data_IF_147904861580
#
_entry.id   IF_147904861580
#
_cell.length_a   1.000
_cell.length_b   1.000
_cell.length_c   1.000
_cell.angle_alpha   90.00
_cell.angle_beta   90.00
_cell.angle_gamma   90.00
#
_symmetry.space_group_name_H-M   'P 1'
#
loop_
_entity.id
_entity.type
_entity.pdbx_description
1 polymer ?
#
# COMPACT_ATOMS: atom_id res chain seq x y z
N UNK A 1 -18.22 9.00 -0.73
CA UNK A 1 -19.07 8.02 -0.37
C UNK A 1 -17.80 6.97 0.21
N UNK A 2 -17.77 6.18 -0.82
CA UNK A 2 -17.58 4.87 -0.94
C UNK A 2 -15.39 5.29 0.66
N UNK A 3 -15.06 6.38 0.22
CA UNK A 3 -13.55 6.20 1.14
C UNK A 3 -14.37 6.68 2.25
N UNK A 4 -15.32 7.71 2.45
CA UNK A 4 -15.59 7.73 3.86
C UNK A 4 -16.36 6.27 4.49
N UNK A 5 -17.08 5.48 3.89
CA UNK A 5 -17.34 3.85 4.14
C UNK A 5 -16.06 3.30 4.67
N UNK A 6 -15.09 3.37 3.97
CA UNK A 6 -13.99 2.52 4.06
C UNK A 6 -12.99 3.20 5.35
N UNK A 7 -13.04 4.82 5.30
CA UNK A 7 -12.28 5.45 6.69
C UNK A 7 -12.87 4.81 7.80
N UNK A 8 -14.26 4.81 8.35
CA UNK A 8 -15.04 4.33 9.63
C UNK A 8 -14.59 2.69 9.31
N UNK A 9 -14.68 1.75 8.44
CA UNK A 9 -14.25 0.75 8.44
C UNK A 9 -12.82 0.25 9.12
N UNK A 10 -12.00 0.80 8.55
CA UNK A 10 -10.70 1.03 8.85
C UNK A 10 -9.93 1.17 9.99
N UNK A 11 -10.98 2.70 10.85
CA UNK A 11 -10.87 2.90 12.25
C UNK A 11 -11.32 1.63 12.81
N UNK A 12 -12.60 1.22 12.68
CA UNK A 12 -12.90 0.06 13.85
C UNK A 12 -12.12 -0.63 13.68
N UNK A 13 -11.51 -1.70 12.14
CA UNK A 13 -10.36 -2.71 12.50
C UNK A 13 -9.07 -2.14 12.86
N UNK A 14 -8.75 -1.46 12.68
CA UNK A 14 -7.46 -0.60 13.24
C UNK A 14 -7.69 -0.45 15.41
N UNK A 15 -8.75 -0.15 15.72
CA UNK A 15 -9.02 -0.59 17.23
C UNK A 15 -9.28 -1.55 17.75
N UNK A 16 -9.82 -2.42 16.92
CA UNK A 16 -9.73 -3.71 17.20
C UNK A 16 -8.66 -4.46 17.05
N UNK A 17 -7.92 -4.04 16.19
CA UNK A 17 -6.44 -5.03 16.36
C UNK A 17 -5.08 -4.35 16.47
N UNK A 18 -5.39 -3.26 17.10
CA UNK A 18 -4.86 -2.89 18.34
C UNK A 18 -4.72 -3.07 19.55
N UNK A 19 -5.98 -3.66 20.08
CA UNK A 19 -6.26 -4.38 21.21
C UNK A 19 -5.85 -5.60 21.11
N UNK A 20 -5.87 -6.64 20.35
CA UNK A 20 -5.19 -7.84 20.17
C UNK A 20 -3.75 -7.66 19.74
N UNK A 21 -2.76 -7.10 19.00
CA UNK A 21 -1.60 -6.57 18.86
C UNK A 21 -1.63 -6.06 20.50
N UNK A 22 -2.04 -5.40 21.38
CA UNK A 22 -1.52 -5.10 22.58
C UNK A 22 -1.43 -6.17 23.97
N UNK A 23 -2.72 -7.16 23.66
CA UNK A 23 -2.61 -8.21 24.49
C UNK A 23 -1.81 -9.36 23.82
N UNK A 24 -1.31 -9.55 22.31
CA UNK A 24 -1.03 -10.86 22.15
C UNK A 24 0.20 -9.89 21.09
N UNK A 25 1.45 -9.04 22.00
CA UNK A 25 2.42 -8.94 20.84
C UNK A 25 3.25 -9.89 20.44
N UNK A 26 2.71 -10.59 19.46
CA UNK A 26 3.01 -11.97 18.37
C UNK A 26 3.40 -10.87 16.82
N UNK A 27 4.47 -11.94 16.48
CA UNK A 27 4.64 -11.41 15.14
C UNK A 27 3.94 -11.61 13.81
N UNK A 28 2.92 -12.94 14.24
CA UNK A 28 2.34 -13.80 13.16
C UNK A 28 0.86 -12.65 13.06
N UNK A 29 0.61 -11.98 13.92
CA UNK A 29 -0.97 -11.17 13.95
C UNK A 29 -1.83 -11.67 13.65
N UNK A 30 -2.86 -11.77 12.30
CA UNK A 30 -3.96 -12.01 12.04
C UNK A 30 -4.19 -14.12 12.60
N UNK A 31 -3.07 -14.32 12.06
CA UNK A 31 -2.72 -15.96 12.43
C UNK A 31 -2.65 -16.12 13.50
N UNK A 32 -1.83 -15.24 14.91
CA UNK A 32 -1.57 -15.89 16.26
C UNK A 32 -3.13 -15.49 16.90
N UNK A 33 -3.66 -14.48 16.54
CA UNK A 33 -5.07 -13.73 17.20
C UNK A 33 -5.72 -14.65 16.85
N UNK A 34 -6.73 -15.04 15.96
CA UNK A 34 -7.74 -16.23 15.49
C UNK A 34 -7.01 -17.81 15.68
N UNK A 35 -5.60 -17.70 15.73
CA UNK A 35 -5.57 -19.12 16.99
C UNK A 35 -6.12 -19.35 17.98
N UNK A 36 -5.65 -18.42 18.84
CA UNK A 36 -5.78 -18.20 20.35
C UNK A 36 -7.54 -18.18 20.42
N UNK A 37 -8.38 -17.62 19.51
CA UNK A 37 -9.78 -17.33 19.83
C UNK A 37 -10.69 -18.57 19.21
N UNK A 38 -9.96 -19.09 17.80
CA UNK A 38 -11.32 -20.30 17.20
C UNK A 38 -10.14 -21.33 16.81
N UNK A 39 -9.10 -21.24 16.89
CA UNK A 39 -8.32 -22.64 16.81
C UNK A 39 -7.59 -23.09 15.40
N UNK A 40 -6.81 -24.15 15.20
CA UNK A 40 -5.62 -23.85 14.37
C UNK A 40 -6.07 -24.01 12.35
N UNK A 41 -7.67 -24.36 12.55
CA UNK A 41 -8.31 -24.18 11.14
C UNK A 41 -8.65 -23.24 10.95
N UNK A 42 -9.15 -22.28 11.53
CA UNK A 42 -9.11 -20.53 11.20
C UNK A 42 -8.52 -20.02 11.08
N UNK A 43 -6.87 -20.11 11.79
CA UNK A 43 -6.07 -19.60 12.18
C UNK A 43 -5.33 -19.64 10.69
N UNK A 44 -5.30 -20.82 10.25
CA UNK A 44 -4.59 -21.18 8.93
C UNK A 44 -5.41 -20.41 7.75
N UNK A 45 -6.96 -19.99 7.42
CA UNK A 45 -7.83 -19.35 6.57
C UNK A 45 -6.89 -17.79 6.89
N UNK A 46 -6.91 -17.58 7.92
CA UNK A 46 -6.79 -16.00 8.54
C UNK A 46 -5.34 -15.62 8.39
N UNK A 47 -4.40 -16.49 8.08
CA UNK A 47 -2.83 -16.64 7.90
C UNK A 47 -2.54 -16.53 6.50
N UNK A 48 -3.51 -17.41 5.63
CA UNK A 48 -3.38 -17.80 4.72
C UNK A 48 -3.75 -16.06 3.85
N UNK A 49 -4.83 -15.74 4.36
CA UNK A 49 -5.66 -14.70 3.45
C UNK A 49 -4.39 -13.80 3.86
N UNK A 50 -3.77 -13.14 4.96
CA UNK A 50 -2.76 -12.06 5.28
C UNK A 50 -1.68 -12.20 4.59
N UNK A 51 -1.31 -13.98 4.08
CA UNK A 51 -0.21 -13.92 3.37
C UNK A 51 -0.07 -14.06 1.42
N UNK A 52 -1.60 -14.04 0.84
CA UNK A 52 -1.89 -14.00 -0.17
C UNK A 52 -1.71 -12.02 -0.64
N UNK A 53 -2.30 -11.47 0.45
CA UNK A 53 -1.98 -9.98 0.20
C UNK A 53 -0.64 -9.64 0.35
N UNK A 54 0.20 -10.10 0.94
CA UNK A 54 1.63 -9.64 0.90
C UNK A 54 2.52 -10.27 0.37
N UNK A 55 2.13 -11.40 -0.85
CA UNK A 55 3.06 -11.59 -1.74
C UNK A 55 2.56 -11.04 -2.79
N UNK A 56 0.85 -10.57 -2.95
CA UNK A 56 0.67 -9.90 -4.77
C UNK A 56 0.75 -9.03 -4.38
N UNK A 57 0.16 -7.71 -3.39
CA UNK A 57 0.58 -6.49 -3.17
C UNK A 57 1.89 -6.06 -3.44
N UNK A 58 3.18 -6.26 -3.13
CA UNK A 58 4.41 -5.60 -3.13
C UNK A 58 4.59 -5.93 -4.83
N UNK A 59 4.11 -7.15 -5.63
CA UNK A 59 4.65 -6.95 -7.61
C UNK A 59 3.71 -5.76 -7.69
N UNK A 60 2.39 -5.29 -7.19
CA UNK A 60 1.76 -4.25 -8.09
C UNK A 60 2.48 -2.59 -7.53
N UNK A 61 2.84 -2.75 -6.00
CA UNK A 61 3.77 -1.50 -6.18
C UNK A 61 5.00 -1.37 -6.75
N UNK A 62 6.13 -2.70 -6.83
CA UNK A 62 7.68 -2.85 -7.73
C UNK A 62 7.13 -1.90 -9.20
N UNK A 63 5.59 -2.71 -9.91
CA UNK A 63 5.07 -2.18 -10.90
C UNK A 63 4.96 -0.53 -10.90
N UNK A 64 4.33 -0.08 -10.43
CA UNK A 64 3.84 1.20 -10.16
C UNK A 64 5.61 2.00 -9.55
N UNK A 65 6.43 1.87 -9.19
CA UNK A 65 8.02 2.48 -8.87
C UNK A 65 8.64 2.24 -10.39
N UNK A 66 8.74 1.02 -11.14
CA UNK A 66 8.75 0.90 -12.16
C UNK A 66 8.40 2.17 -13.39
N UNK A 67 7.03 2.18 -13.25
CA UNK A 67 6.25 3.47 -14.25
C UNK A 67 7.12 4.65 -13.71
N UNK A 68 6.91 5.01 -12.27
CA UNK A 68 7.17 6.35 -11.91
C UNK A 68 8.58 6.55 -11.77
N UNK A 69 9.39 5.95 -11.94
CA UNK A 69 10.81 5.87 -12.27
C UNK A 69 11.38 6.08 -13.84
N UNK A 70 10.51 5.22 -14.92
CA UNK A 70 10.68 5.05 -16.27
C UNK A 70 10.60 6.54 -16.89
N UNK A 71 9.56 7.44 -15.87
CA UNK A 71 9.73 8.66 -16.43
C UNK A 71 10.37 9.84 -16.35
N UNK A 72 11.84 9.48 -15.57
CA UNK A 72 12.90 9.95 -15.16
C UNK A 72 14.06 9.11 -16.02
N UNK A 73 13.68 7.57 -16.47
CA UNK A 73 14.91 7.29 -16.90
C UNK A 73 14.10 6.22 -18.06
N UNK A 74 13.71 6.95 -18.89
CA UNK A 74 13.05 6.35 -20.21
C UNK A 74 13.82 5.29 -20.70
N UNK A 75 14.76 5.10 -21.01
CA UNK A 75 15.74 4.17 -21.21
C UNK A 75 15.13 2.85 -20.78
N UNK A 76 15.14 2.65 -19.17
CA UNK A 76 15.16 1.58 -18.62
C UNK A 76 13.99 0.92 -18.72
N UNK A 77 13.81 -0.35 -18.88
CA UNK A 77 12.21 -0.98 -18.76
C UNK A 77 11.44 -1.34 -17.72
N UNK A 78 10.49 -0.36 -17.22
CA UNK A 78 9.83 -0.45 -15.88
C UNK A 78 10.03 -2.04 -15.16
N UNK A 79 10.03 -3.02 -15.72
CA UNK A 79 10.22 -4.46 -15.10
C UNK A 79 11.41 -4.47 -14.58
N UNK A 80 12.70 -4.51 -15.65
CA UNK A 80 14.17 -4.25 -14.96
C UNK A 80 13.93 -3.32 -13.29
N UNK A 81 13.03 -2.57 -13.22
CA UNK A 81 13.42 -1.50 -12.22
C UNK A 81 12.61 -1.91 -10.97
N UNK A 82 11.63 -2.71 -11.38
CA UNK A 82 10.25 -3.42 -10.28
C UNK A 82 11.58 -4.81 -9.90
N UNK A 83 11.98 -5.34 -10.39
CA UNK A 83 13.00 -6.42 -10.16
C UNK A 83 14.02 -6.05 -9.71
N UNK A 84 15.12 -4.96 -9.59
CA UNK A 84 16.04 -4.33 -8.93
C UNK A 84 15.69 -3.75 -7.72
N UNK A 85 14.41 -3.07 -7.82
CA UNK A 85 13.78 -2.71 -6.04
C UNK A 85 13.27 -4.21 -5.60
N UNK A 86 13.03 -5.29 -5.88
CA UNK A 86 12.71 -6.54 -4.92
C UNK A 86 14.34 -6.65 -4.11
N UNK A 87 15.10 -6.63 -5.30
CA UNK A 87 16.74 -7.06 -5.10
C UNK A 87 17.05 -6.05 -3.87
N UNK A 88 17.04 -4.74 -4.07
CA UNK A 88 17.51 -3.88 -2.91
C UNK A 88 16.82 -3.74 -1.97
N UNK A 89 15.41 -3.83 -1.99
CA UNK A 89 14.56 -3.85 -0.45
C UNK A 89 14.56 -5.20 1.02
N UNK A 90 14.39 -5.90 -0.38
CA UNK A 90 14.57 -7.43 0.29
C UNK A 90 16.10 -7.15 1.07
N UNK A 91 16.85 -7.06 0.68
CA UNK A 91 18.48 -6.97 1.32
C UNK A 91 18.11 -6.04 2.38
N UNK A 92 18.22 -4.68 2.07
CA UNK A 92 17.84 -3.95 2.92
C UNK A 92 17.18 -4.61 4.32
N UNK A 93 16.06 -5.12 4.00
CA UNK A 93 15.34 -5.97 5.16
C UNK A 93 16.36 -6.76 5.84
N UNK A 94 16.69 -7.87 5.08
CA UNK A 94 17.56 -9.00 5.73
C UNK A 94 18.92 -8.23 6.51
N UNK A 95 19.06 -7.15 6.29
CA UNK A 95 20.49 -6.18 7.19
C UNK A 95 19.99 -6.02 8.45
N UNK A 96 18.50 -6.53 8.48
CA UNK A 96 17.86 -6.58 9.86
C UNK A 96 16.58 -5.20 10.05
N UNK A 97 15.83 -5.26 11.26
CA UNK A 97 14.96 -4.17 11.56
C UNK A 97 15.12 -2.67 11.63
N UNK A 98 16.79 -2.24 12.87
CA UNK A 98 16.40 -1.39 12.91
C UNK A 98 17.12 -0.48 11.89
N UNK A 99 17.76 -1.17 10.44
CA UNK A 99 18.18 -0.72 9.49
C UNK A 99 16.84 -0.46 8.29
N UNK A 100 16.09 -1.36 8.31
CA UNK A 100 14.50 -1.47 7.13
C UNK A 100 13.66 -0.34 8.00
N UNK A 101 13.90 -0.16 9.68
CA UNK A 101 12.69 0.89 10.13
C UNK A 101 13.25 1.99 10.31
N UNK A 102 14.98 2.45 10.18
CA UNK A 102 15.33 3.70 9.97
C UNK A 102 15.13 4.59 8.65
N UNK A 103 15.62 3.49 7.36
CA UNK A 103 15.18 4.14 6.25
C UNK A 103 13.40 3.98 6.02
N UNK A 104 12.76 3.24 6.86
CA UNK A 104 11.50 3.26 6.41
C UNK A 104 10.68 4.66 6.84
N UNK A 105 11.46 5.11 7.90
CA UNK A 105 11.22 6.54 8.47
C UNK A 105 11.32 7.77 8.04
N UNK A 106 12.78 7.66 7.22
CA UNK A 106 12.93 8.95 6.35
C UNK A 106 12.39 9.03 5.13
N UNK A 107 12.17 7.77 4.55
CA UNK A 107 11.36 7.70 3.36
C UNK A 107 9.90 8.43 3.65
N UNK A 108 9.31 7.97 4.46
CA UNK A 108 7.67 8.19 4.93
C UNK A 108 7.79 9.58 5.48
N UNK A 109 8.47 10.17 5.54
CA UNK A 109 8.88 11.78 6.54
C UNK A 109 9.04 12.47 4.89
N UNK A 110 9.72 11.94 4.25
CA UNK A 110 9.73 12.93 2.72
C UNK A 110 8.93 12.55 1.94
N UNK A 111 7.78 11.42 1.83
CA UNK A 111 6.92 11.29 1.00
C UNK A 111 5.47 12.09 1.92
N UNK A 112 5.09 12.09 3.31
CA UNK A 112 4.19 13.50 3.97
C UNK A 112 4.43 14.81 3.58
N UNK A 113 5.88 15.05 3.53
CA UNK A 113 6.35 16.44 3.42
C UNK A 113 6.00 16.73 1.56
N UNK A 114 5.84 15.71 0.60
CA UNK A 114 5.52 15.53 -0.80
C UNK A 114 4.11 15.85 -0.51
N UNK A 115 3.40 15.41 0.05
CA UNK A 115 1.53 15.54 0.21
C UNK A 115 1.50 16.63 0.67
N UNK A 116 2.07 16.91 1.43
CA UNK A 116 2.23 18.69 1.96
C UNK A 116 2.42 19.49 1.05
N UNK A 117 3.29 19.36 0.64
CA UNK A 117 3.91 20.27 -0.18
C UNK A 117 2.92 20.15 -1.53
N UNK A 118 2.41 19.46 -2.23
CA UNK A 118 0.95 18.77 -3.36
C UNK A 118 0.22 19.99 -2.62
N UNK A 119 -1.01 19.68 -1.49
CA UNK A 119 -1.81 19.97 -0.92
C UNK A 119 -1.37 22.00 -0.86
N UNK A 120 -0.25 21.78 -0.59
CA UNK A 120 -0.13 23.48 -0.49
C UNK A 120 -0.22 24.61 -1.85
N UNK A 121 0.06 23.55 -2.84
CA UNK A 121 0.12 24.39 -3.78
C UNK A 121 -1.44 24.14 -4.81
N UNK A 122 -1.96 23.28 -4.25
CA UNK A 122 -3.53 22.71 -5.10
C UNK A 122 -4.69 23.55 -4.23
N UNK A 123 -4.48 23.66 -3.06
CA UNK A 123 -5.41 24.35 -2.14
C UNK A 123 -5.87 25.66 -2.58
N UNK A 124 -5.09 26.30 -2.80
CA UNK A 124 -5.31 28.05 -3.20
C UNK A 124 -6.03 27.86 -4.27
N UNK A 125 -6.58 26.39 -5.42
CA UNK A 125 -7.36 26.77 -7.06
C UNK A 125 -8.28 25.48 -6.15
N UNK A 126 -8.33 25.28 -4.89
CA UNK A 126 -9.89 24.32 -4.88
C UNK A 126 -11.28 24.70 -5.25
N UNK A 127 -11.96 23.84 -5.63
CA UNK A 127 -13.31 24.37 -5.88
C UNK A 127 -14.19 23.60 -5.63
N UNK A 128 -15.03 23.54 -4.99
CA UNK A 128 -16.10 22.80 -3.68
C UNK A 128 -16.91 21.97 -5.56
N UNK A 129 -17.38 22.86 -6.50
CA UNK A 129 -17.93 22.69 -7.29
C UNK A 129 -17.39 21.49 -8.04
N UNK A 130 -16.13 21.01 -8.21
CA UNK A 130 -15.32 20.37 -8.77
C UNK A 130 -15.84 18.90 -7.80
N UNK A 131 -16.08 18.98 -6.92
CA UNK A 131 -15.88 17.31 -6.23
C UNK A 131 -17.18 16.53 -6.66
N UNK A 132 -18.26 17.30 -7.32
CA UNK A 132 -19.25 17.21 -8.16
C UNK A 132 -20.13 16.50 -6.97
N UNK A 133 -20.75 17.13 -5.63
CA UNK A 133 -21.58 16.09 -4.56
C UNK A 133 -22.88 16.19 -4.73
N UNK A 134 -22.96 14.54 -5.05
CA UNK A 134 -24.45 14.49 -5.54
C UNK A 134 -25.10 13.75 -7.31
N UNK A 135 -23.65 14.40 -7.83
CA UNK A 135 -23.31 12.96 -8.93
C UNK A 135 -23.13 11.52 -8.98
N UNK A 136 -24.35 10.98 -8.93
CA UNK A 136 -23.73 9.72 -8.47
C UNK A 136 -24.06 8.96 -9.94
N UNK A 137 -23.14 8.60 -11.27
CA UNK A 137 -23.02 8.49 -12.20
C UNK A 137 -24.15 6.86 -12.16
N UNK A 138 -23.30 5.99 -11.55
CA UNK A 138 -23.59 4.72 -11.67
C UNK A 138 -24.66 4.43 -10.22
N UNK A 139 -24.68 5.17 -9.19
CA UNK A 139 -25.21 4.76 -8.53
C UNK A 139 -24.82 4.47 -7.40
N UNK A 140 -25.49 3.42 -6.65
CA UNK A 140 -24.82 2.23 -5.27
C UNK A 140 -23.83 1.51 -6.00
N UNK A 141 -24.02 1.09 -7.26
CA UNK A 141 -23.29 0.17 -7.81
C UNK A 141 -21.76 1.10 -8.06
N UNK A 142 -21.73 2.18 -8.49
CA UNK A 142 -20.38 2.83 -8.65
C UNK A 142 -19.60 3.14 -7.52
N UNK A 143 -20.41 2.95 -6.19
CA UNK A 143 -19.97 3.27 -5.01
C UNK A 143 -19.67 2.21 -4.30
N UNK A 144 -19.91 0.78 -4.37
CA UNK A 144 -19.47 -0.90 -4.42
C UNK A 144 -18.22 -1.12 -5.15
N UNK A 145 -18.41 -0.68 -6.68
CA UNK A 145 -16.73 -0.68 -7.57
C UNK A 145 -16.07 -0.26 -7.05
N UNK A 146 -16.23 1.40 -6.33
CA UNK A 146 -14.87 2.16 -6.11
C UNK A 146 -14.37 1.63 -4.11
N UNK A 147 -15.07 0.56 -3.79
CA UNK A 147 -14.49 0.72 -2.34
C UNK A 147 -13.08 -0.40 -2.36
N UNK A 148 -13.29 -1.38 -3.16
CA UNK A 148 -11.87 -2.13 -3.51
C UNK A 148 -10.22 -0.81 -3.44
N UNK A 149 -10.95 0.26 -4.34
CA UNK A 149 -9.76 1.49 -4.82
C UNK A 149 -9.47 1.85 -3.56
N UNK A 150 -10.82 2.16 -3.08
CA UNK A 150 -10.39 3.16 -1.25
C UNK A 150 -9.90 1.96 -0.46
N UNK A 151 -10.04 0.67 -0.71
CA UNK A 151 -8.82 0.39 0.39
C UNK A 151 -7.52 0.12 0.23
N UNK A 152 -7.31 0.28 -0.81
CA UNK A 152 -5.95 0.46 -1.21
C UNK A 152 -4.94 2.10 -0.32
N UNK A 153 -5.77 2.62 0.03
CA UNK A 153 -4.97 3.64 0.80
C UNK A 153 -4.71 3.56 2.10
N UNK A 154 -5.41 2.04 2.68
CA UNK A 154 -5.15 1.55 4.01
C UNK A 154 -4.28 0.44 4.32
N UNK A 155 -3.63 -0.25 3.01
CA UNK A 155 -3.73 -1.39 3.02
C UNK A 155 -2.14 -1.21 3.80
N UNK A 156 -2.18 -3.07 4.18
CA UNK A 156 -1.18 -3.39 5.10
C UNK A 156 -1.01 -2.48 6.55
N UNK A 157 -1.78 -1.77 7.04
CA UNK A 157 -1.53 -1.10 7.89
C UNK A 157 -1.71 -1.88 8.99
N UNK A 158 -1.84 -3.41 9.15
CA UNK A 158 -1.79 -4.47 10.32
C UNK A 158 -0.25 -4.77 10.46
N UNK A 159 0.24 -4.36 9.21
CA UNK A 159 1.87 -4.65 9.37
C UNK A 159 2.16 -4.37 10.67
N UNK A 160 1.86 -3.50 11.23
CA UNK A 160 2.45 -2.29 12.14
C UNK A 160 2.21 -3.86 13.78
N UNK A 161 1.74 -5.16 13.43
CA UNK A 161 1.17 -5.71 14.08
C UNK A 161 2.12 -7.23 13.91
N UNK A 162 2.94 -6.64 13.06
CA UNK A 162 4.05 -8.12 12.44
C UNK A 162 5.19 -7.77 13.27
N UNK A 163 5.34 -6.51 13.42
CA UNK A 163 6.59 -5.97 14.21
C UNK A 163 6.39 -5.91 16.17
N UNK A 164 5.34 -6.28 16.39
CA UNK A 164 5.24 -6.27 17.70
C UNK A 164 6.26 -7.09 18.62
N UNK A 165 6.63 -8.37 18.46
CA UNK A 165 7.81 -8.97 18.91
C UNK A 165 9.25 -8.18 19.33
N UNK A 166 9.27 -7.13 18.28
CA UNK A 166 10.56 -6.77 18.17
C UNK A 166 9.89 -5.19 18.63
N UNK A 167 9.22 -4.53 19.40
CA UNK A 167 9.06 -3.40 20.33
C UNK A 167 9.19 -3.31 21.34
N UNK A 168 9.53 -2.37 21.48
CA UNK A 168 9.99 -1.83 23.42
C UNK A 168 8.92 -1.10 23.75
N UNK A 169 8.52 -2.15 25.23
CA UNK A 169 7.34 -1.37 25.40
C UNK A 169 5.80 -1.56 24.69
N UNK A 170 5.55 -2.80 23.85
CA UNK A 170 4.54 -3.10 22.64
C UNK A 170 3.39 -2.57 23.64
N UNK A 171 2.18 -3.07 24.52
CA UNK A 171 1.39 -2.33 24.83
C UNK A 171 1.10 -0.93 24.62
N UNK A 172 2.17 -0.16 25.06
CA UNK A 172 1.87 1.43 24.92
C UNK A 172 2.45 1.60 23.16
N UNK A 173 3.48 1.45 23.06
CA UNK A 173 3.95 2.01 21.41
C UNK A 173 3.34 0.95 20.32
N UNK A 174 2.80 0.01 20.54
CA UNK A 174 1.87 -0.48 19.57
C UNK A 174 0.61 0.16 19.29
N UNK A 175 -0.30 1.00 20.57
CA UNK A 175 -1.25 1.86 20.25
C UNK A 175 -0.71 3.00 19.99
N UNK A 176 0.00 3.47 20.51
CA UNK A 176 0.34 4.70 19.53
C UNK A 176 0.83 4.96 18.46
N UNK A 177 1.45 3.46 18.01
CA UNK A 177 2.02 3.53 16.28
C UNK A 177 0.74 3.20 15.64
N UNK A 178 -0.03 2.75 15.93
CA UNK A 178 -1.79 2.02 15.35
C UNK A 178 -2.11 3.84 15.60
N UNK A 179 -2.66 4.40 16.38
CA UNK A 179 -3.58 5.79 16.34
C UNK A 179 -2.73 6.59 15.76
N UNK A 180 -1.78 6.76 15.75
CA UNK A 180 -0.94 7.99 14.76
C UNK A 180 -0.72 7.98 13.55
N UNK A 181 -0.28 6.33 13.07
CA UNK A 181 -0.51 5.79 11.53
C UNK A 181 -1.85 6.23 11.19
N UNK A 182 -2.86 5.62 11.79
CA UNK A 182 -4.70 6.13 11.38
C UNK A 182 -4.83 7.45 10.95
N UNK A 183 -4.54 7.90 12.51
CA UNK A 183 -4.92 9.66 12.45
C UNK A 183 -4.07 10.11 11.45
N UNK A 184 -2.67 9.97 10.77
CA UNK A 184 -2.01 10.85 9.94
C UNK A 184 -2.43 10.57 8.82
N UNK A 185 -2.71 8.98 8.23
CA UNK A 185 -3.21 8.67 7.28
C UNK A 185 -4.50 8.96 6.73
N UNK A 186 -5.66 8.66 7.79
CA UNK A 186 -7.11 9.45 6.99
C UNK A 186 -6.95 10.77 6.78
N UNK A 187 -6.19 11.96 7.93
CA UNK A 187 -5.73 13.02 7.03
C UNK A 187 -5.23 13.42 5.82
N UNK A 188 -3.96 12.65 5.72
CA UNK A 188 -3.92 12.69 4.52
C UNK A 188 -4.21 11.99 3.20
N UNK A 189 -5.00 10.99 3.79
CA UNK A 189 -6.04 10.67 2.79
C UNK A 189 -7.30 11.12 2.48
N UNK A 190 -7.73 12.16 3.37
CA UNK A 190 -8.61 13.01 3.00
C UNK A 190 -8.14 14.61 2.32
N UNK A 191 -6.98 15.29 2.85
CA UNK A 191 -5.92 16.40 1.81
C UNK A 191 -5.88 15.63 0.99
N UNK A 192 -5.10 14.93 0.44
CA UNK A 192 -4.64 14.39 -1.03
C UNK A 192 -5.82 14.64 -2.21
N UNK A 193 -7.04 13.42 -1.27
CA UNK A 193 -7.95 13.58 -2.36
C UNK A 193 -8.97 14.46 -2.38
N UNK A 194 -9.26 15.13 -1.73
CA UNK A 194 -9.76 16.20 -1.90
C UNK A 194 -9.12 17.59 -3.03
N UNK A 195 -7.72 17.85 -2.67
CA UNK A 195 -7.05 19.19 -3.12
C UNK A 195 -6.90 18.52 -4.73
N UNK A 196 -6.97 16.92 -5.09
CA UNK A 196 -6.38 16.35 -6.37
C UNK A 196 -7.56 16.97 -6.70
N UNK A 197 -9.01 16.31 -6.41
CA UNK A 197 -10.12 16.48 -7.31
C UNK A 197 -10.75 17.62 -7.35
N UNK A 198 -10.26 18.62 -6.12
CA UNK A 198 -10.88 19.85 -6.21
C UNK A 198 -10.45 20.81 -7.32
N UNK A 199 -8.88 21.48 -7.70
CA UNK A 199 -8.75 21.68 -8.67
C UNK A 199 -9.01 21.71 -9.83
N UNK A 200 -9.38 20.75 -11.04
CA UNK A 200 -10.12 20.63 -12.13
C UNK A 200 -10.72 19.46 -12.08
N UNK A 201 -11.44 18.78 -11.32
CA UNK A 201 -12.50 17.67 -11.46
C UNK A 201 -11.87 16.22 -11.98
N UNK A 202 -12.81 15.03 -11.42
CA UNK A 202 -11.95 13.72 -11.27
C UNK A 202 -11.01 13.53 -12.49
N UNK A 203 -11.99 14.10 -14.05
CA UNK A 203 -11.09 13.04 -15.62
C UNK A 203 -9.93 14.00 -15.59
N UNK A 204 -9.71 14.93 -15.19
CA UNK A 204 -8.21 15.95 -15.60
C UNK A 204 -7.33 15.73 -14.72
N UNK A 205 -7.74 15.09 -13.39
CA UNK A 205 -6.92 14.03 -12.46
C UNK A 205 -6.13 13.13 -13.08
N UNK A 206 -7.41 11.96 -13.44
CA UNK A 206 -7.26 10.54 -13.96
C UNK A 206 -6.64 10.62 -15.35
N UNK A 207 -7.03 11.21 -16.54
CA UNK A 207 -6.84 11.11 -17.69
C UNK A 207 -6.18 12.47 -18.31
N UNK A 208 -4.65 11.59 -19.00
CA UNK A 208 -4.18 13.10 -19.52
C UNK A 208 -4.77 13.54 -20.98
N UNK A 209 -4.38 14.53 -21.26
CA UNK A 209 -4.99 15.21 -22.13
C UNK A 209 -5.29 14.97 -23.00
N UNK A 210 -6.48 14.23 -24.20
CA UNK A 210 -6.10 13.63 -25.36
C UNK A 210 -6.42 12.12 -25.22
N UNK A 211 -6.42 11.28 -23.66
CA UNK A 211 -5.95 10.24 -23.55
C UNK A 211 -7.43 9.48 -22.82
N UNK A 212 -7.79 8.40 -22.77
CA UNK A 212 -8.46 7.74 -22.51
C UNK A 212 -8.05 6.77 -21.59
N UNK A 213 -6.49 6.63 -21.69
CA UNK A 213 -6.04 6.14 -20.53
C UNK A 213 -5.82 6.57 -19.82
N UNK A 214 -6.19 5.51 -18.27
CA UNK A 214 -5.96 6.08 -17.11
C UNK A 214 -4.03 6.66 -16.23
N UNK A 215 -3.49 7.84 -16.02
CA UNK A 215 -2.53 8.34 -15.96
C UNK A 215 -2.42 6.93 -14.52
N UNK A 216 -0.68 6.51 -14.43
CA UNK A 216 0.00 5.80 -13.35
C UNK A 216 0.31 7.11 -12.13
N UNK A 217 -0.02 8.49 -12.86
CA UNK A 217 0.60 9.69 -11.92
C UNK A 217 0.07 10.60 -11.93
N UNK A 218 -1.10 10.87 -10.78
CA UNK A 218 -2.95 11.45 -11.08
C UNK A 218 -1.65 12.48 -10.33
N UNK A 219 -0.63 12.60 -8.99
CA UNK A 219 -0.86 14.22 -8.39
C UNK A 219 -0.01 14.97 -9.45
N UNK A 220 1.22 14.77 -10.14
CA UNK A 220 1.83 15.06 -11.10
C UNK A 220 0.83 15.90 -11.98
N UNK A 221 0.03 14.93 -12.55
CA UNK A 221 -0.84 15.32 -13.74
C UNK A 221 -2.01 16.33 -13.10
N UNK A 222 -2.10 16.45 -11.94
CA UNK A 222 -3.31 17.15 -11.42
C UNK A 222 -2.62 18.90 -11.54
N UNK A 223 -1.28 18.75 -11.20
CA UNK A 223 -1.11 20.14 -10.84
C UNK A 223 -0.28 20.63 -12.26
N UNK A 224 -0.54 19.93 -13.43
CA UNK A 224 -0.22 20.45 -14.79
C UNK A 224 -1.12 21.07 -15.06
N UNK A 225 -2.59 20.82 -14.61
CA UNK A 225 -4.11 21.78 -14.85
C UNK A 225 -3.43 23.16 -14.63
N UNK A 226 -2.83 23.33 -13.44
CA UNK A 226 -2.67 24.29 -12.38
C UNK A 226 -2.03 25.60 -12.94
N UNK A 227 -0.64 24.62 -14.54
CA UNK A 227 -0.04 25.92 -15.28
C UNK A 227 1.19 26.33 -14.11
N UNK A 228 1.30 25.60 -12.94
CA UNK A 228 2.42 25.63 -12.41
C UNK A 228 3.87 24.86 -12.88
N UNK A 229 4.67 25.73 -12.06
CA UNK A 229 6.22 25.90 -12.78
C UNK A 229 6.56 23.89 -12.97
N UNK A 230 7.25 23.60 -13.95
CA UNK A 230 7.34 22.04 -14.77
C UNK A 230 8.39 21.39 -13.27
N UNK A 231 9.20 22.23 -12.99
CA UNK A 231 9.78 22.24 -11.15
C UNK A 231 9.45 21.64 -10.25
N UNK A 232 7.78 21.84 -9.83
CA UNK A 232 7.05 21.65 -8.94
C UNK A 232 6.47 20.20 -9.26
N UNK A 233 6.08 20.09 -10.53
CA UNK A 233 5.53 19.29 -11.41
C UNK A 233 6.50 17.69 -11.24
N UNK A 234 8.01 17.88 -11.33
CA UNK A 234 9.04 17.06 -10.94
C UNK A 234 9.01 16.86 -9.87
N UNK A 235 8.98 17.56 -9.24
CA UNK A 235 9.50 17.54 -7.40
C UNK A 235 8.21 16.84 -6.94
N UNK A 236 6.64 16.96 -7.22
CA UNK A 236 5.61 15.94 -6.54
C UNK A 236 6.18 14.72 -7.08
N UNK A 237 6.72 14.90 -8.89
CA UNK A 237 6.89 13.31 -8.90
C UNK A 237 7.86 12.60 -8.16
N UNK A 238 9.12 13.30 -7.75
CA UNK A 238 10.07 12.63 -7.06
C UNK A 238 9.35 12.33 -5.39
N UNK A 239 8.87 12.60 -5.08
CA UNK A 239 8.17 12.93 -3.18
C UNK A 239 6.84 11.56 -3.74
N UNK A 240 6.30 11.52 -4.68
CA UNK A 240 5.67 10.31 -5.21
C UNK A 240 6.30 8.86 -5.36
N UNK A 241 7.68 9.19 -5.26
CA UNK A 241 8.64 8.15 -5.87
C UNK A 241 9.19 7.43 -4.04
N UNK A 242 9.34 8.29 -3.49
CA UNK A 242 9.72 8.18 -1.86
C UNK A 242 7.99 7.33 -0.96
N UNK A 243 7.38 7.68 -1.26
CA UNK A 243 5.60 6.87 -1.20
C UNK A 243 5.59 6.20 -1.56
N UNK A 244 6.00 5.76 -3.01
CA UNK A 244 6.00 4.16 -3.05
C UNK A 244 7.18 3.05 -2.80
N UNK A 245 8.29 3.92 -2.09
CA UNK A 245 9.33 3.04 -2.04
C UNK A 245 8.90 2.94 -0.50
N UNK A 246 8.59 3.91 0.59
CA UNK A 246 8.32 3.49 1.76
C UNK A 246 6.84 2.63 2.00
N UNK A 247 5.81 2.24 1.29
CA UNK A 247 5.22 1.25 0.87
C UNK A 247 5.27 0.01 0.51
N UNK A 248 6.50 -0.04 -0.34
CA UNK A 248 6.90 -1.69 -0.79
C UNK A 248 7.92 -2.14 0.12
N UNK A 249 8.86 -0.97 1.40
CA UNK A 249 9.48 -1.44 1.92
C UNK A 249 9.00 -2.08 3.11
N UNK A 250 7.54 -1.37 3.98
CA UNK A 250 7.15 -1.53 4.80
C UNK A 250 6.17 -3.09 4.45
N UNK A 251 6.04 -3.10 3.33
CA UNK A 251 5.05 -4.21 3.32
C UNK A 251 6.07 -5.42 2.99
N UNK A 252 7.22 -5.40 2.39
CA UNK A 252 8.17 -6.84 2.45
C UNK A 252 8.70 -6.94 3.79
N UNK A 253 8.72 -6.04 4.77
CA UNK A 253 9.06 -6.29 6.11
C UNK A 253 8.46 -6.66 7.13
N UNK A 254 6.85 -6.27 6.86
CA UNK A 254 5.92 -7.47 7.52
C UNK A 254 5.29 -8.48 6.52
N UNK A 255 5.39 -8.80 5.00
CA UNK A 255 5.44 -9.90 4.55
C UNK A 255 6.88 -11.14 5.26
N UNK A 256 7.81 -10.64 4.97
CA UNK A 256 8.92 -11.40 6.25
C UNK A 256 8.53 -12.71 7.42
N UNK A 257 8.08 -11.52 8.35
CA UNK A 257 7.91 -11.97 9.09
C UNK A 257 6.53 -12.93 9.56
N UNK A 258 5.28 -12.70 8.76
CA UNK A 258 4.29 -13.29 8.57
C UNK A 258 4.54 -14.09 8.11
N UNK A 259 5.14 -14.69 7.02
CA UNK A 259 5.67 -16.03 6.30
C UNK A 259 6.64 -16.73 7.42
N UNK A 260 7.18 -16.38 8.25
CA UNK A 260 7.91 -16.60 9.07
C UNK A 260 6.85 -17.15 10.30
N UNK A 261 6.19 -16.79 10.60
CA UNK A 261 5.52 -17.48 11.66
C UNK A 261 4.47 -18.51 11.44
N UNK A 262 4.12 -18.11 9.86
CA UNK A 262 3.24 -19.41 9.53
C UNK A 262 3.94 -20.36 9.15
N UNK A 263 5.77 -20.35 8.62
CA UNK A 263 6.39 -21.51 8.82
C UNK A 263 6.64 -22.05 9.75
N UNK A 264 7.00 -21.51 11.25
CA UNK A 264 7.16 -22.29 12.15
C UNK A 264 5.66 -23.22 12.74
N UNK A 265 4.47 -22.25 12.79
CA UNK A 265 3.56 -23.03 12.28
C UNK A 265 2.74 -24.55 11.98
N UNK A 266 3.98 -24.37 10.61
CA UNK A 266 4.03 -25.93 9.62
C UNK A 266 3.32 -25.79 8.60
N UNK A 267 2.94 -24.16 8.35
CA UNK A 267 1.37 -24.09 7.46
C UNK A 267 2.27 -23.75 5.90
N UNK A 268 3.93 -23.60 6.24
CA UNK A 268 5.14 -23.09 5.21
C UNK A 268 6.09 -23.45 5.19
N UNK A 269 6.88 -23.73 4.29
CA UNK A 269 8.19 -24.54 3.90
C UNK A 269 8.99 -24.60 5.15
N UNK A 270 9.41 -25.12 5.50
CA UNK A 270 10.31 -25.08 7.05
C UNK A 270 11.56 -24.16 7.14
N UNK A 271 12.23 -24.11 5.94
CA UNK A 271 13.30 -22.95 5.57
C UNK A 271 12.80 -21.66 6.17
N UNK A 272 11.76 -21.34 5.52
CA UNK A 272 11.06 -19.88 5.99
C UNK A 272 10.51 -19.53 7.51
N UNK A 273 10.99 -21.00 8.38
CA UNK A 273 10.90 -20.38 9.70
C UNK A 273 12.01 -20.20 10.56
N UNK A 274 13.62 -19.88 9.51
CA UNK A 274 14.16 -19.65 10.04
C UNK A 274 15.50 -18.05 10.11
N UNK A 275 15.50 -18.16 10.98
CA UNK A 275 16.09 -16.84 11.33
C UNK A 275 17.42 -16.64 11.24
N UNK A 276 18.17 -15.63 10.58
CA UNK A 276 19.11 -15.35 10.25
C UNK A 276 19.90 -15.11 11.75
N UNK A 277 21.22 -15.84 12.28
CA UNK A 277 22.03 -15.45 13.38
C UNK A 277 22.78 -14.31 13.06
N UNK A 278 23.06 -13.61 12.41
CA UNK A 278 24.02 -12.45 12.42
C UNK A 278 23.08 -11.19 11.95
N UNK A 279 21.70 -11.37 11.49
CA UNK A 279 20.86 -9.92 11.31
C UNK A 279 19.66 -10.19 12.17
N UNK A 280 19.39 -11.47 12.76
CA UNK A 280 18.13 -11.24 13.54
C UNK A 280 17.05 -11.35 12.70
N UNK A 281 17.23 -11.44 11.46
CA UNK A 281 16.07 -11.21 10.31
C UNK A 281 15.50 -12.46 9.75
N UNK A 282 14.32 -12.78 9.51
CA UNK A 282 13.56 -13.86 8.35
C UNK A 282 14.42 -13.62 7.11
N UNK A 283 15.68 -13.99 6.96
CA UNK A 283 16.12 -14.01 5.66
C UNK A 283 15.35 -14.90 4.50
N UNK A 284 15.14 -16.28 5.01
CA UNK A 284 14.79 -16.86 4.18
C UNK A 284 13.69 -16.89 3.85
N UNK A 285 12.69 -16.33 4.53
CA UNK A 285 11.39 -15.78 4.13
C UNK A 285 11.23 -14.90 3.15
N UNK A 286 11.59 -13.98 3.95
CA UNK A 286 12.21 -12.45 2.88
C UNK A 286 12.54 -12.77 1.12
N UNK A 287 13.41 -13.92 0.91
CA UNK A 287 13.95 -14.22 -0.41
C UNK A 287 12.91 -15.12 -0.75
N UNK A 288 12.27 -16.28 0.07
CA UNK A 288 10.78 -16.92 -0.51
C UNK A 288 9.89 -16.15 -1.54
N UNK A 289 9.98 -15.01 -0.22
CA UNK A 289 8.40 -13.97 -1.09
C UNK A 289 8.85 -13.00 -1.62
N UNK A 290 10.12 -12.74 -1.93
CA UNK A 290 10.82 -12.30 -2.93
C UNK A 290 10.48 -13.02 -4.71
N UNK A 291 10.97 -14.10 -4.49
CA UNK A 291 11.33 -14.96 -5.46
C UNK A 291 9.46 -15.10 -6.16
N UNK A 292 8.74 -15.45 -4.75
CA UNK A 292 6.91 -15.52 -5.55
C UNK A 292 6.57 -14.08 -6.03
N UNK A 293 7.31 -13.13 -5.66
CA UNK A 293 6.69 -11.81 -6.16
C UNK A 293 7.51 -11.31 -7.58
N UNK A 294 8.70 -12.03 -7.79
CA UNK A 294 9.58 -11.76 -8.86
C UNK A 294 8.55 -12.91 -9.99
N UNK A 295 8.52 -13.76 -9.50
CA UNK A 295 7.80 -14.48 -10.36
C UNK A 295 6.34 -14.25 -10.84
N UNK A 296 5.57 -13.78 -10.23
CA UNK A 296 4.48 -12.79 -10.20
C UNK A 296 4.39 -11.28 -11.30
N UNK A 297 5.36 -10.68 -11.07
CA UNK A 297 5.83 -9.79 -12.09
C UNK A 297 6.41 -10.38 -13.47
N UNK A 298 6.87 -11.24 -13.62
CA UNK A 298 7.05 -12.11 -15.05
C UNK A 298 6.27 -12.88 -15.50
N UNK A 299 5.17 -13.07 -15.04
CA UNK A 299 3.78 -13.94 -15.69
C UNK A 299 3.05 -12.62 -16.65
N UNK A 300 3.45 -11.11 -16.13
CA UNK A 300 2.82 -10.10 -16.82
C UNK A 300 1.16 -10.09 -16.05
N UNK A 301 0.38 -10.76 -15.22
CA UNK A 301 -0.90 -10.49 -14.69
C UNK A 301 -0.86 -9.98 -13.44
N UNK A 302 0.12 -9.54 -13.18
CA UNK A 302 0.01 -8.49 -11.62
C UNK A 302 -0.41 -7.49 -12.19
N UNK A 303 -0.57 -6.75 -13.13
CA UNK A 303 -1.53 -5.45 -13.63
C UNK A 303 -3.25 -5.78 -14.16
N UNK A 304 -2.76 -6.94 -14.59
CA UNK A 304 -4.53 -7.38 -14.72
C UNK A 304 -5.00 -7.87 -13.56
N UNK A 305 -4.25 -8.85 -12.34
CA UNK A 305 -4.89 -8.65 -11.31
C UNK A 305 -5.89 -7.18 -10.75
N UNK A 306 -5.14 -5.95 -10.83
CA UNK A 306 -5.47 -4.75 -10.44
C UNK A 306 -6.33 -4.53 -11.55
N UNK A 307 -6.35 -4.99 -13.16
CA UNK A 307 -7.27 -3.96 -14.21
C UNK A 307 -8.22 -5.39 -14.27
N UNK A 308 -8.28 -6.38 -14.07
CA UNK A 308 -9.26 -7.58 -14.32
C UNK A 308 -10.34 -7.35 -13.20
N UNK A 309 -10.15 -6.69 -11.89
CA UNK A 309 -11.16 -6.62 -11.16
C UNK A 309 -11.75 -5.22 -11.61
N UNK A 310 -11.32 -4.50 -12.43
CA UNK A 310 -12.10 -3.48 -13.34
C UNK A 310 -12.44 -4.14 -14.24
N UNK A 311 -12.47 -4.68 -15.19
CA UNK A 311 -12.83 -5.27 -16.40
C UNK A 311 -13.97 -6.67 -16.00
N UNK A 312 -14.12 -7.38 -15.62
CA UNK A 312 -15.15 -7.89 -14.54
C UNK A 312 -16.21 -7.15 -14.10
N UNK A 313 -15.83 -5.95 -13.45
CA UNK A 313 -16.99 -5.16 -13.31
C UNK A 313 -17.87 -4.59 -14.21
N UNK A 314 -17.08 -4.33 -15.34
CA UNK A 314 -17.40 -3.67 -16.36
C UNK A 314 -18.16 -4.81 -17.49
N UNK A 315 -17.83 -5.68 -17.84
CA UNK A 315 -18.70 -6.72 -18.53
C UNK A 315 -19.97 -7.21 -17.76
N UNK A 316 -20.09 -7.36 -16.60
CA UNK A 316 -21.19 -7.97 -15.49
C UNK A 316 -21.95 -6.17 -15.57
N UNK A 317 -21.61 -5.17 -16.56
CA UNK A 317 -22.60 -3.88 -16.47
C UNK A 317 -22.94 -3.74 -18.16
N UNK A 318 -22.33 -4.38 -18.98
CA UNK A 318 -23.16 -4.69 -20.15
C UNK A 318 -24.48 -5.11 -20.35
N UNK A 319 -25.22 -4.18 -20.94
CA UNK A 319 -26.79 -4.61 -20.76
C UNK A 319 -26.53 -6.14 -22.01
N UNK A 320 -27.21 -6.77 -22.18
CA UNK A 320 -27.58 -7.52 -22.89
C UNK A 320 -27.84 -6.80 -24.50
N UNK A 321 -27.16 -6.92 -25.16
CA UNK A 321 -28.20 -6.46 -26.55
C UNK A 321 -28.45 -7.66 -27.55
#
# INVERSE_FOLDING_TARGET
IALAFVIVMYVCFTFCYTEMACAIPKAGGAFDYVNLAMGKNWAFVAGLAQIIEFLFAPPAIALGLGAYLNLFLPQIHPLIIAISAYLIFTGINILGIKTAASFELVVTVVAVLGLLLFAALALPHFSISNLEFGKMPKGFSGVSAAVPFAIWFFLAIEGVANVAEETINPQRNILIGFGSALFTLVILCFLTFSSSVGIAGWEKVVFPAGSQQASDSPLPLALQTLQVSPYFVTLIGIFGLFGLVASFNGIILAAGRATMEFAKSGNAPKPAAMVNQKFKSPANALIFNMVIGIIALLTGKTGEIITRSEEHTSELQSPCN
#
